data_IF_573041550758
#
_entry.id   IF_573041550758
#
_cell.length_a   1.000
_cell.length_b   1.000
_cell.length_c   1.000
_cell.angle_alpha   90.00
_cell.angle_beta   90.00
_cell.angle_gamma   90.00
#
_symmetry.space_group_name_H-M   'P 1'
#
loop_
_entity.id
_entity.type
_entity.pdbx_description
1 polymer ?
#
# COMPACT_ATOMS: atom_id res chain seq x y z
N UNK A 1 -32.54 23.98 -34.46
CA UNK A 1 -31.25 22.81 -34.43
C UNK A 1 -30.57 23.58 -33.52
N UNK A 2 -29.87 23.31 -32.28
CA UNK A 2 -28.80 24.24 -31.49
C UNK A 2 -28.17 22.77 -31.96
N UNK A 3 -27.04 23.67 -32.66
CA UNK A 3 -24.99 22.90 -32.31
C UNK A 3 -25.30 23.28 -31.15
N UNK A 4 -24.75 22.18 -30.31
CA UNK A 4 -23.71 22.26 -29.05
C UNK A 4 -22.17 22.56 -29.84
N UNK A 5 -21.72 23.43 -29.05
CA UNK A 5 -20.30 23.92 -29.65
C UNK A 5 -19.38 22.66 -28.92
N UNK A 6 -18.74 22.07 -29.89
CA UNK A 6 -17.90 20.64 -29.35
C UNK A 6 -16.64 21.31 -28.46
N UNK A 7 -16.89 21.23 -27.43
CA UNK A 7 -15.26 21.10 -26.85
C UNK A 7 -13.97 20.79 -27.13
N UNK A 8 -12.84 21.49 -27.40
CA UNK A 8 -11.99 20.00 -28.12
C UNK A 8 -11.33 19.33 -27.19
N UNK A 9 -10.98 17.87 -27.23
CA UNK A 9 -11.19 17.12 -25.82
C UNK A 9 -9.60 17.96 -25.77
N UNK A 10 -9.79 18.19 -24.14
CA UNK A 10 -7.95 18.57 -23.22
C UNK A 10 -7.17 16.95 -22.91
N UNK A 11 -6.35 16.35 -23.52
CA UNK A 11 -5.86 15.42 -23.20
C UNK A 11 -5.11 15.94 -22.44
N UNK A 12 -5.08 15.84 -21.48
CA UNK A 12 -4.45 15.24 -19.66
C UNK A 12 -4.20 14.35 -19.53
N UNK A 13 -2.74 14.83 -19.81
CA UNK A 13 -1.63 13.53 -19.01
C UNK A 13 -1.93 13.18 -17.55
N UNK A 14 -2.06 12.12 -17.34
CA UNK A 14 -2.07 11.62 -16.33
C UNK A 14 -1.79 10.03 -15.72
N UNK A 15 -0.75 9.78 -15.18
CA UNK A 15 -0.24 8.53 -15.64
C UNK A 15 -0.22 7.78 -14.21
N UNK A 16 -0.81 7.72 -13.13
CA UNK A 16 -1.35 7.24 -12.26
C UNK A 16 -2.87 7.10 -11.59
N UNK A 17 -2.98 6.10 -12.16
CA UNK A 17 -4.21 5.05 -12.55
C UNK A 17 -4.00 4.20 -11.61
N UNK A 18 -3.00 3.32 -11.28
CA UNK A 18 -2.69 2.14 -10.96
C UNK A 18 -1.34 2.61 -10.13
N UNK A 19 -1.23 2.61 -8.45
CA UNK A 19 -0.25 2.66 -7.83
C UNK A 19 0.13 1.37 -7.35
N UNK A 20 1.71 1.18 -8.35
CA UNK A 20 2.23 -0.02 -8.49
C UNK A 20 3.23 0.06 -7.51
N UNK A 21 3.07 -0.47 -6.12
CA UNK A 21 3.64 -0.15 -5.13
C UNK A 21 4.67 -1.00 -4.72
N UNK A 22 4.47 -2.20 -5.34
CA UNK A 22 5.52 -3.21 -5.89
C UNK A 22 6.48 -3.10 -7.04
N UNK A 23 6.26 -2.22 -8.05
CA UNK A 23 7.09 -2.21 -9.17
C UNK A 23 7.72 -1.07 -8.52
N UNK A 24 7.30 0.20 -8.25
CA UNK A 24 8.10 1.39 -7.14
C UNK A 24 8.66 0.38 -6.05
N UNK A 25 8.58 0.34 -5.60
CA UNK A 25 9.05 -0.51 -4.81
C UNK A 25 10.46 -1.67 -5.21
N UNK A 26 9.92 -2.23 -5.95
CA UNK A 26 11.11 -3.18 -6.68
C UNK A 26 12.29 -2.50 -7.23
N UNK A 27 11.90 -1.11 -7.86
CA UNK A 27 12.57 0.14 -8.60
C UNK A 27 13.57 0.59 -7.26
N UNK A 28 12.70 0.95 -6.77
CA UNK A 28 13.79 1.84 -5.43
C UNK A 28 14.87 1.01 -4.83
N UNK A 29 14.40 -0.28 -4.63
CA UNK A 29 15.89 -1.26 -4.40
C UNK A 29 16.52 -1.50 -5.71
N UNK A 30 16.60 -0.98 -6.52
CA UNK A 30 17.34 -1.42 -7.47
C UNK A 30 18.26 0.20 -7.88
N UNK A 31 17.74 1.20 -7.29
CA UNK A 31 18.25 2.36 -7.61
C UNK A 31 18.94 2.39 -6.35
N UNK A 32 18.73 2.10 -5.26
CA UNK A 32 19.32 1.83 -3.97
C UNK A 32 20.85 0.97 -4.64
N UNK A 33 20.58 -0.03 -4.74
CA UNK A 33 21.79 -0.78 -5.14
C UNK A 33 22.71 0.17 -6.02
N UNK A 34 21.97 1.08 -6.86
CA UNK A 34 22.91 1.78 -7.61
C UNK A 34 23.50 2.57 -6.68
N UNK A 35 23.02 3.08 -6.04
CA UNK A 35 23.45 3.92 -5.15
C UNK A 35 24.81 3.36 -4.26
N UNK A 36 24.24 2.47 -3.83
CA UNK A 36 25.16 1.47 -3.19
C UNK A 36 26.76 1.08 -3.91
N UNK A 37 26.89 1.11 -4.70
CA UNK A 37 27.69 0.76 -5.96
C UNK A 37 28.46 2.40 -6.06
N UNK A 38 27.95 3.44 -5.70
CA UNK A 38 28.57 4.46 -6.13
C UNK A 38 29.30 5.07 -4.83
N UNK A 39 28.63 4.42 -3.61
CA UNK A 39 29.22 5.02 -2.02
C UNK A 39 30.20 4.18 -2.21
N UNK A 40 30.32 2.64 -2.70
CA UNK A 40 31.32 1.87 -2.61
C UNK A 40 32.56 2.39 -3.56
N UNK A 41 32.47 3.25 -4.75
CA UNK A 41 33.64 3.83 -5.33
C UNK A 41 34.06 5.21 -4.75
N UNK A 42 33.21 5.77 -4.02
CA UNK A 42 33.27 6.91 -2.89
C UNK A 42 33.80 6.86 -1.52
N UNK A 43 34.88 5.76 -1.44
CA UNK A 43 35.39 5.03 0.02
C UNK A 43 34.94 4.12 0.48
N UNK A 44 33.91 3.45 0.51
CA UNK A 44 33.23 2.29 1.25
C UNK A 44 34.05 1.38 1.09
N UNK A 45 34.12 1.03 -0.10
CA UNK A 45 34.99 -0.19 -0.71
C UNK A 45 34.80 -1.44 -1.07
N UNK A 46 35.09 -2.06 -1.57
CA UNK A 46 34.50 -3.34 -2.35
C UNK A 46 33.33 -4.23 -1.34
N UNK A 47 34.53 -4.65 -0.54
CA UNK A 47 33.28 -5.46 0.60
C UNK A 47 32.14 -5.28 1.22
N UNK A 48 32.00 -3.79 1.79
CA UNK A 48 30.95 -3.52 2.00
C UNK A 48 29.51 -3.10 0.61
N UNK A 49 30.21 -3.03 -0.34
CA UNK A 49 29.71 -2.87 -1.41
C UNK A 49 28.74 -4.56 -1.69
N UNK A 50 29.63 -4.79 -1.61
CA UNK A 50 29.13 -6.35 -2.15
C UNK A 50 27.94 -6.85 -1.43
N UNK A 51 27.99 -6.57 0.23
CA UNK A 51 27.60 -7.08 1.75
C UNK A 51 26.07 -6.23 1.45
N UNK A 52 26.33 -5.30 1.35
CA UNK A 52 24.87 -4.02 1.17
C UNK A 52 23.88 -4.22 0.32
N UNK A 53 24.82 -4.77 -1.02
CA UNK A 53 24.20 -5.29 -2.45
C UNK A 53 23.19 -6.56 -1.92
N UNK A 54 23.75 -7.34 -1.33
CA UNK A 54 23.32 -8.89 -0.85
C UNK A 54 22.52 -8.44 -0.18
N UNK A 55 22.29 -7.99 0.96
CA UNK A 55 21.27 -7.24 1.68
C UNK A 55 19.94 -6.73 0.61
N UNK A 56 20.24 -5.70 0.43
CA UNK A 56 19.13 -5.33 -0.57
C UNK A 56 18.50 -6.45 -1.40
N UNK A 57 18.88 -7.04 -2.07
CA UNK A 57 18.50 -8.39 -2.80
C UNK A 57 17.43 -9.22 -1.79
N UNK A 58 18.37 -9.34 -0.94
CA UNK A 58 17.44 -10.30 0.20
C UNK A 58 16.36 -9.72 0.42
N UNK A 59 16.06 -8.92 0.54
CA UNK A 59 15.42 -7.82 1.59
C UNK A 59 14.23 -7.68 0.25
N UNK A 60 14.39 -7.37 -1.00
CA UNK A 60 13.60 -7.01 -1.86
C UNK A 60 12.86 -8.07 -2.21
N UNK A 61 13.75 -9.56 -2.04
CA UNK A 61 13.02 -11.09 -2.30
C UNK A 61 12.05 -10.96 -0.84
N UNK A 62 12.66 -10.83 0.45
CA UNK A 62 11.45 -10.99 1.72
C UNK A 62 10.41 -10.40 1.55
N UNK A 63 10.08 -8.53 0.88
CA UNK A 63 9.05 -8.10 0.69
C UNK A 63 8.19 -8.73 -0.50
N UNK A 64 8.76 -9.77 -1.08
CA UNK A 64 7.88 -10.38 -2.14
C UNK A 64 6.92 -10.61 -2.01
N UNK A 65 8.11 -12.23 -1.33
CA UNK A 65 7.55 -13.00 -0.97
C UNK A 65 6.67 -13.92 0.21
N UNK A 66 7.81 -12.87 1.32
CA UNK A 66 7.40 -13.27 2.65
C UNK A 66 6.91 -12.84 3.71
N UNK A 67 7.45 -11.26 3.40
CA UNK A 67 6.37 -10.11 4.37
C UNK A 67 4.95 -10.60 4.70
N UNK A 68 4.43 -10.92 3.61
CA UNK A 68 2.60 -11.23 3.66
C UNK A 68 2.25 -12.36 4.72
N UNK A 69 3.49 -13.12 4.68
CA UNK A 69 2.99 -14.60 5.66
C UNK A 69 3.11 -13.89 6.42
N UNK A 70 3.64 -13.34 7.17
CA UNK A 70 4.42 -12.65 8.60
C UNK A 70 3.18 -11.44 9.00
N UNK A 71 2.20 -10.61 8.22
CA UNK A 71 1.58 -9.65 7.99
C UNK A 71 0.10 -10.47 8.93
N UNK A 72 -0.46 -9.95 9.96
CA UNK A 72 -1.43 -10.13 10.58
C UNK A 72 -2.23 -9.44 11.41
N UNK A 73 -3.48 -8.92 11.59
CA UNK A 73 -4.26 -8.45 13.21
C UNK A 73 -3.38 -8.19 14.08
N UNK A 74 -2.57 -9.27 14.72
CA UNK A 74 -2.58 -9.37 15.74
C UNK A 74 -0.97 -9.52 16.82
N UNK A 75 -0.31 -9.49 14.95
CA UNK A 75 1.57 -9.68 15.08
C UNK A 75 2.24 -8.71 16.17
N UNK A 76 2.81 -9.41 17.25
CA UNK A 76 3.81 -8.80 17.83
C UNK A 76 5.04 -8.18 17.14
N UNK A 77 5.53 -7.90 16.14
CA UNK A 77 5.77 -7.14 15.21
C UNK A 77 4.78 -6.19 14.43
N UNK A 78 5.29 -4.25 14.80
CA UNK A 78 4.68 -3.11 14.54
C UNK A 78 4.29 -3.29 13.23
N UNK A 79 5.62 -3.56 12.56
CA UNK A 79 5.07 -3.63 10.63
C UNK A 79 3.94 -4.89 10.20
N UNK A 80 4.55 -5.74 10.72
CA UNK A 80 3.44 -6.95 10.21
C UNK A 80 2.13 -6.85 11.01
N UNK A 81 1.73 -5.68 11.87
CA UNK A 81 0.22 -5.78 12.31
C UNK A 81 -0.56 -4.42 12.23
N UNK A 82 -1.65 -5.75 11.15
CA UNK A 82 -2.22 -5.10 10.21
C UNK A 82 -3.38 -3.82 10.95
N UNK A 83 -3.77 -4.61 12.98
CA UNK A 83 -4.51 -3.17 13.62
C UNK A 83 -3.35 -2.37 14.16
N UNK A 84 -2.55 -2.01 13.95
CA UNK A 84 -1.26 -0.85 14.28
C UNK A 84 -1.36 -0.65 13.18
N UNK A 85 -0.42 -1.05 12.02
CA UNK A 85 0.18 -0.18 10.83
C UNK A 85 -1.36 0.02 10.31
N UNK A 86 -2.32 -0.34 10.44
CA UNK A 86 -3.82 0.72 9.61
C UNK A 86 -4.23 1.46 10.61
N UNK A 87 -3.91 1.53 11.63
CA UNK A 87 -4.77 2.58 12.37
C UNK A 87 -4.42 4.06 11.93
N UNK A 88 -5.07 4.80 12.62
CA UNK A 88 -4.93 6.20 12.08
C UNK A 88 -5.01 6.87 13.19
N UNK A 89 -4.60 8.13 13.58
CA UNK A 89 -5.16 9.26 14.89
C UNK A 89 -6.31 9.74 14.81
N UNK A 90 -7.06 9.11 13.85
CA UNK A 90 -8.53 9.64 14.32
C UNK A 90 -9.16 8.52 14.97
N UNK A 91 -10.13 9.43 16.32
CA UNK A 91 -10.87 8.47 17.35
C UNK A 91 -11.33 7.06 16.51
N UNK A 92 -11.89 7.21 15.44
CA UNK A 92 -13.00 6.48 14.27
C UNK A 92 -12.14 5.30 13.56
N UNK A 93 -11.04 5.18 13.17
CA UNK A 93 -9.97 4.90 13.10
C UNK A 93 -8.93 4.26 13.35
N UNK A 94 -8.78 4.02 14.65
CA UNK A 94 -7.66 3.79 15.78
C UNK A 94 -8.21 2.58 16.21
N UNK A 95 -7.75 1.45 15.61
CA UNK A 95 -7.36 -0.22 16.37
C UNK A 95 -7.04 -0.37 17.31
N UNK A 96 -7.13 -0.61 18.87
CA UNK A 96 -6.15 -0.75 19.87
C UNK A 96 -5.82 -1.98 19.34
N UNK A 97 -4.34 -2.61 20.19
CA UNK A 97 -3.70 -3.70 20.47
C UNK A 97 -4.23 -4.18 21.42
N UNK A 98 -4.55 -5.31 21.59
CA UNK A 98 -3.87 -6.25 22.57
C UNK A 98 -2.98 -6.96 23.45
N UNK A 99 -1.90 -6.57 22.21
CA UNK A 99 -0.61 -7.55 22.31
C UNK A 99 0.37 -6.56 22.74
N UNK A 100 1.22 -6.93 23.46
CA UNK A 100 2.83 -6.42 23.51
C UNK A 100 3.67 -6.22 22.73
N UNK A 101 4.26 -5.22 22.15
CA UNK A 101 5.25 -5.36 20.60
C UNK A 101 6.76 -5.80 21.62
N UNK A 102 6.93 -6.93 21.43
CA UNK A 102 8.00 -7.71 22.13
C UNK A 102 9.10 -7.28 21.04
N UNK A 103 10.16 -6.76 21.50
CA UNK A 103 11.61 -6.53 20.36
C UNK A 103 12.01 -7.55 20.56
N UNK A 104 12.26 -8.07 19.48
CA UNK A 104 13.33 -9.41 19.01
C UNK A 104 13.34 -8.55 17.76
N UNK A 105 14.84 -9.08 17.57
CA UNK A 105 15.52 -8.21 16.36
C UNK A 105 14.47 -9.20 15.14
N UNK A 106 13.57 -8.68 14.38
CA UNK A 106 13.02 -9.19 13.85
C UNK A 106 13.58 -8.84 12.25
N UNK A 107 13.06 -9.35 10.77
CA UNK A 107 13.75 -9.23 9.56
C UNK A 107 12.98 -7.65 9.12
N UNK A 108 12.50 -7.26 9.81
CA UNK A 108 11.83 -5.68 9.54
C UNK A 108 13.12 -4.76 9.93
N UNK A 109 13.17 -5.08 11.26
CA UNK A 109 14.24 -4.12 12.24
C UNK A 109 15.61 -4.38 11.15
N UNK A 110 15.85 -5.45 10.69
CA UNK A 110 17.33 -5.59 10.04
C UNK A 110 17.31 -5.07 8.84
N UNK A 111 16.49 -4.46 8.06
CA UNK A 111 16.05 -4.25 7.10
C UNK A 111 16.04 -2.83 7.51
N UNK A 112 15.27 -2.47 8.16
CA UNK A 112 15.38 -0.88 8.56
C UNK A 112 16.99 -0.33 9.08
N UNK A 113 17.58 -1.08 9.44
CA UNK A 113 19.39 -1.16 9.67
C UNK A 113 20.14 -1.06 8.75
N UNK A 114 19.59 -1.40 7.35
CA UNK A 114 20.35 -1.58 6.19
C UNK A 114 20.28 -0.12 5.61
N UNK A 115 19.10 0.57 5.56
CA UNK A 115 18.99 1.57 5.13
C UNK A 115 19.47 2.45 5.68
N UNK A 116 19.43 2.99 6.77
CA UNK A 116 20.45 3.91 8.38
C UNK A 116 21.32 3.50 7.65
N UNK A 117 21.97 2.66 7.59
CA UNK A 117 23.63 2.43 7.19
C UNK A 117 24.63 2.93 5.70
N UNK A 118 23.04 2.55 4.63
CA UNK A 118 23.64 3.39 3.38
C UNK A 118 23.13 4.88 3.40
N UNK A 119 22.07 5.76 4.47
CA UNK A 119 21.91 6.73 4.66
C UNK A 119 23.40 7.25 5.65
N UNK A 120 24.05 6.79 6.35
CA UNK A 120 25.01 7.28 7.31
C UNK A 120 26.45 7.48 6.18
N UNK A 121 26.38 5.87 5.02
CA UNK A 121 27.41 6.29 4.44
C UNK A 121 27.52 7.03 3.28
N UNK A 122 26.22 7.35 3.10
CA UNK A 122 26.22 8.63 1.81
C UNK A 122 26.26 10.25 2.44
N UNK A 123 26.37 10.38 4.63
CA UNK A 123 26.85 11.65 4.53
C UNK A 123 28.40 11.21 4.88
N UNK A 124 29.42 10.20 4.98
CA UNK A 124 30.43 9.65 4.99
C UNK A 124 31.77 9.88 4.39
N UNK A 125 31.26 10.04 3.21
CA UNK A 125 31.90 9.95 2.03
C UNK A 125 31.94 11.12 1.24
N UNK A 126 32.88 11.85 0.27
CA UNK A 126 33.32 12.92 -0.71
C UNK A 126 32.56 12.36 -1.74
N UNK A 127 32.03 13.70 -2.42
CA UNK A 127 31.79 13.67 -3.76
C UNK A 127 32.29 14.50 -4.85
N UNK A 128 32.29 13.83 -5.74
CA UNK A 128 32.90 14.45 -6.76
C UNK A 128 31.81 16.26 -6.77
N UNK A 129 30.87 16.33 -7.01
CA UNK A 129 30.10 17.48 -6.83
C UNK A 129 29.36 17.54 -6.03
N UNK A 130 28.43 19.03 -5.81
CA UNK A 130 27.12 18.63 -5.23
C UNK A 130 25.87 18.39 -5.52
N UNK A 131 25.60 18.02 -7.17
CA UNK A 131 24.79 17.58 -7.72
C UNK A 131 24.41 15.85 -7.53
N UNK A 132 25.57 15.40 -7.62
CA UNK A 132 25.97 14.22 -7.44
C UNK A 132 25.25 13.56 -6.00
N UNK A 133 26.14 14.48 -4.89
CA UNK A 133 25.45 14.25 -3.48
C UNK A 133 23.93 14.05 -3.66
N UNK A 134 23.39 15.63 -3.83
CA UNK A 134 21.94 16.01 -3.89
C UNK A 134 21.16 14.76 -4.49
N UNK A 135 21.61 14.28 -5.42
CA UNK A 135 20.98 13.31 -6.29
C UNK A 135 20.72 11.52 -5.46
N UNK A 136 22.08 11.69 -5.13
CA UNK A 136 22.25 10.45 -4.53
C UNK A 136 21.44 10.16 -3.02
N UNK A 137 21.20 11.32 -1.85
CA UNK A 137 20.30 11.41 -1.26
C UNK A 137 18.85 11.43 -1.22
N UNK A 138 18.40 12.30 -2.52
CA UNK A 138 17.37 12.11 -3.07
C UNK A 138 16.73 10.21 -3.55
N UNK A 139 17.64 9.63 -3.90
CA UNK A 139 17.40 8.67 -4.61
C UNK A 139 17.31 7.30 -2.82
N UNK A 140 18.34 8.16 -1.71
CA UNK A 140 18.05 7.05 -0.58
C UNK A 140 16.57 7.40 0.06
N UNK A 141 16.64 8.55 0.16
CA UNK A 141 15.35 8.85 1.03
C UNK A 141 13.92 8.64 0.11
N UNK A 142 14.19 9.03 -1.12
CA UNK A 142 13.11 8.53 -2.18
C UNK A 142 12.93 6.82 -2.23
N UNK A 143 13.79 5.81 -1.74
CA UNK A 143 14.11 4.74 -1.71
C UNK A 143 12.99 4.00 -0.15
N UNK A 144 13.76 5.08 0.30
CA UNK A 144 13.14 3.98 1.78
C UNK A 144 11.81 4.75 2.17
N UNK A 145 11.27 6.25 1.72
CA UNK A 145 9.83 5.97 1.50
C UNK A 145 8.96 5.16 0.58
N UNK A 146 9.48 4.69 -0.21
CA UNK A 146 8.77 4.09 -0.89
C UNK A 146 9.15 2.81 -0.84
N UNK A 147 9.61 2.00 0.14
CA UNK A 147 9.88 0.89 0.80
C UNK A 147 8.58 0.87 2.06
N UNK A 148 8.18 1.62 2.63
CA UNK A 148 7.22 1.96 3.62
C UNK A 148 5.86 1.95 3.16
N UNK A 149 6.21 2.45 1.93
CA UNK A 149 4.54 2.46 1.35
C UNK A 149 4.73 1.07 0.53
N UNK A 150 5.44 0.10 0.12
CA UNK A 150 5.05 -0.92 -0.45
C UNK A 150 5.07 -2.11 0.85
N UNK A 151 5.75 -2.19 2.35
CA UNK A 151 5.13 -2.79 3.16
C UNK A 151 3.81 -2.67 3.98
N UNK A 152 3.32 -1.07 3.60
CA UNK A 152 1.80 -0.65 4.03
C UNK A 152 0.52 -1.55 3.12
N UNK A 153 1.07 -1.66 2.29
CA UNK A 153 0.35 -2.09 0.72
C UNK A 153 0.23 -3.49 1.02
N UNK A 154 1.31 -4.37 1.24
CA UNK A 154 1.63 -5.73 1.43
C UNK A 154 0.34 -6.10 2.44
N UNK A 155 0.50 -5.38 3.67
CA UNK A 155 -0.60 -5.32 4.93
C UNK A 155 -2.09 -4.68 4.41
N UNK A 156 -2.02 -3.82 3.59
CA UNK A 156 -3.67 -3.62 2.94
C UNK A 156 -4.13 -4.76 2.51
N UNK A 157 -3.13 -5.32 1.58
CA UNK A 157 -3.64 -6.27 0.30
C UNK A 157 -4.13 -7.66 1.80
N UNK A 158 -2.94 -8.14 2.72
CA UNK A 158 -3.55 -9.24 3.70
C UNK A 158 -4.84 -9.07 4.18
N UNK A 159 -4.70 -7.63 4.62
CA UNK A 159 -6.15 -7.47 5.84
C UNK A 159 -7.39 -7.15 4.66
N UNK A 160 -7.34 -7.45 3.46
CA UNK A 160 -8.57 -7.00 2.87
C UNK A 160 -8.90 -8.52 2.12
N UNK A 161 -7.66 -9.63 2.10
CA UNK A 161 -7.71 -10.39 1.68
C UNK A 161 -8.46 -11.52 2.81
N UNK A 162 -8.14 -10.92 3.97
CA UNK A 162 -8.64 -11.56 5.12
C UNK A 162 -10.30 -11.46 5.39
N UNK A 163 -10.37 -9.63 4.81
CA UNK A 163 -12.15 -9.60 5.10
C UNK A 163 -12.65 -10.20 3.81
N UNK A 164 -12.52 -10.61 2.95
CA UNK A 164 -12.93 -11.37 1.45
C UNK A 164 -13.30 -12.83 2.30
N UNK A 165 -11.96 -13.44 2.77
CA UNK A 165 -12.38 -14.44 3.82
C UNK A 165 -13.68 -14.74 4.05
N UNK A 166 -13.74 -13.54 5.20
CA UNK A 166 -14.82 -13.53 6.23
C UNK A 166 -15.83 -13.31 5.49
N UNK A 167 -16.52 -12.52 4.45
CA UNK A 167 -17.76 -12.74 3.91
C UNK A 167 -17.68 -13.95 2.85
N UNK A 168 -16.69 -14.48 2.08
CA UNK A 168 -16.90 -15.91 1.68
C UNK A 168 -17.67 -16.65 2.62
N UNK A 169 -17.11 -16.85 3.80
CA UNK A 169 -17.22 -18.01 4.85
C UNK A 169 -18.68 -17.94 5.31
N UNK A 170 -19.60 -16.70 5.05
CA UNK A 170 -20.72 -16.76 6.06
C UNK A 170 -22.16 -16.35 4.52
N UNK A 171 -21.52 -16.57 2.58
CA UNK A 171 -22.31 -16.01 1.65
C UNK A 171 -23.42 -17.35 1.47
N UNK A 172 -24.22 -16.95 1.60
CA UNK A 172 -25.73 -17.45 1.61
C UNK A 172 -25.98 -18.30 -0.15
N UNK A 173 -26.52 -19.46 0.00
CA UNK A 173 -26.82 -19.75 -2.16
C UNK A 173 -27.19 -18.86 -2.78
N UNK A 174 -28.30 -17.92 -1.85
CA UNK A 174 -28.88 -16.99 -2.97
C UNK A 174 -28.37 -15.65 -2.82
N UNK A 175 -27.15 -15.49 -2.26
CA UNK A 175 -26.32 -14.68 -2.22
C UNK A 175 -24.76 -14.26 -3.37
N UNK A 176 -24.67 -13.13 -3.37
CA UNK A 176 -23.08 -13.31 -3.95
C UNK A 176 -22.33 -12.12 -3.47
N UNK A 177 -21.05 -11.84 -3.60
CA UNK A 177 -19.92 -11.25 -3.27
C UNK A 177 -19.25 -10.66 -4.69
N UNK A 178 -19.79 -9.45 -4.64
CA UNK A 178 -19.10 -8.59 -6.00
C UNK A 178 -17.71 -7.73 -5.40
N UNK A 179 -16.69 -7.47 -6.29
CA UNK A 179 -15.73 -6.85 -5.94
C UNK A 179 -15.79 -6.40 -6.33
N UNK A 180 -15.69 -4.93 -6.44
CA UNK A 180 -15.20 -4.00 -7.19
C UNK A 180 -13.94 -3.03 -6.60
N UNK A 181 -13.33 -2.43 -8.09
CA UNK A 181 -13.00 -0.88 -7.39
C UNK A 181 -13.04 -0.20 -7.00
N UNK A 182 -13.61 0.23 -6.41
CA UNK A 182 -14.87 1.02 -6.06
C UNK A 182 -13.93 2.71 -6.35
N UNK A 183 -12.32 2.50 -6.10
CA UNK A 183 -12.01 4.15 -5.76
C UNK A 183 -11.70 4.14 -7.46
N UNK A 184 -11.42 3.09 -8.14
CA UNK A 184 -10.85 3.74 -9.59
C UNK A 184 -11.95 3.91 -10.20
N UNK A 185 -13.28 3.26 -10.09
CA UNK A 185 -14.37 3.77 -11.03
C UNK A 185 -15.27 4.64 -10.42
N UNK A 186 -15.48 5.04 -9.07
CA UNK A 186 -16.30 6.48 -8.64
C UNK A 186 -15.82 7.61 -8.36
N UNK A 187 -14.82 7.47 -7.49
CA UNK A 187 -13.66 8.61 -7.12
C UNK A 187 -13.37 9.63 -8.11
N UNK A 188 -12.94 9.27 -9.56
CA UNK A 188 -12.88 10.49 -10.92
C UNK A 188 -14.38 10.41 -11.36
N UNK A 189 -15.34 9.87 -11.35
CA UNK A 189 -16.74 10.26 -11.61
C UNK A 189 -17.65 11.06 -10.67
N UNK A 190 -17.75 11.43 -9.68
CA UNK A 190 -17.78 11.86 -8.27
C UNK A 190 -17.21 13.50 -8.37
N UNK A 191 -15.53 13.56 -8.57
CA UNK A 191 -15.14 14.70 -8.61
C UNK A 191 -14.45 15.35 -9.75
N UNK A 192 -14.98 14.69 -11.27
CA UNK A 192 -14.36 15.32 -12.21
C UNK A 192 -12.86 15.71 -12.18
N UNK A 193 -11.98 14.94 -11.12
CA UNK A 193 -10.62 15.32 -10.97
C UNK A 193 -9.82 14.20 -10.93
N UNK A 194 -8.98 13.80 -11.34
CA UNK A 194 -8.34 12.27 -11.19
C UNK A 194 -7.53 12.39 -9.79
N UNK A 195 -7.79 11.35 -9.20
CA UNK A 195 -7.08 10.89 -8.25
C UNK A 195 -5.61 11.03 -7.83
N UNK A 196 -5.79 11.63 -6.83
CA UNK A 196 -4.64 11.73 -6.41
C UNK A 196 -4.24 11.44 -4.87
N UNK A 197 -5.04 11.69 -4.22
CA UNK A 197 -5.17 11.26 -2.52
C UNK A 197 -6.03 10.13 -1.65
N UNK A 198 -6.71 8.84 -2.71
CA UNK A 198 -7.42 8.51 -1.80
C UNK A 198 -6.88 6.56 -1.43
N UNK A 199 -7.26 6.46 -0.58
CA UNK A 199 -6.74 5.38 0.07
C UNK A 199 -7.57 4.55 -0.94
N UNK A 200 -6.73 2.86 -1.04
CA UNK A 200 -7.28 2.16 -1.48
C UNK A 200 -8.13 1.28 -0.39
N UNK A 201 -9.19 1.93 -0.24
CA UNK A 201 -10.41 1.51 0.92
C UNK A 201 -11.19 0.13 -0.47
N UNK A 202 -11.07 -0.95 -0.79
CA UNK A 202 -11.65 -1.66 -1.36
C UNK A 202 -12.71 -2.03 0.30
N UNK A 203 -13.94 -1.68 -0.83
CA UNK A 203 -15.21 -1.92 -0.13
C UNK A 203 -15.82 -2.85 -0.67
N UNK A 204 -15.95 -4.40 -0.06
CA UNK A 204 -17.07 -5.28 0.18
C UNK A 204 -18.20 -5.15 0.25
N UNK A 205 -19.01 -5.09 -0.87
CA UNK A 205 -20.46 -5.16 -0.89
C UNK A 205 -21.17 -6.75 -0.94
N UNK A 206 -22.52 -6.82 -0.05
CA UNK A 206 -23.28 -8.03 -0.12
C UNK A 206 -24.46 -8.08 -1.09
N UNK A 207 -24.69 -9.15 -1.40
CA UNK A 207 -25.66 -8.85 -2.45
C UNK A 207 -26.62 -9.72 -2.15
N UNK A 208 -27.89 -9.60 -1.86
CA UNK A 208 -29.11 -11.15 -1.84
C UNK A 208 -30.01 -11.09 -2.99
N UNK A 209 -30.45 -11.98 -3.72
CA UNK A 209 -31.84 -12.07 -4.54
C UNK A 209 -33.06 -12.55 -4.40
N UNK A 210 -33.71 -11.30 -4.28
CA UNK A 210 -35.09 -11.72 -3.65
C UNK A 210 -35.89 -12.76 -4.75
N UNK A 211 -36.87 -13.26 -4.23
CA UNK A 211 -38.15 -14.18 -4.76
C UNK A 211 -38.77 -13.29 -5.84
N UNK A 212 -38.53 -12.18 -6.24
CA UNK A 212 -38.85 -11.68 -7.06
C UNK A 212 -38.22 -11.21 -8.27
N UNK A 213 -37.25 -12.05 -8.25
CA UNK A 213 -36.10 -11.69 -9.51
C UNK A 213 -34.78 -10.06 -9.65
N UNK A 214 -35.61 -9.33 -8.40
CA UNK A 214 -34.96 -8.35 -8.32
C UNK A 214 -33.63 -8.66 -6.87
N UNK A 215 -32.66 -7.69 -7.03
CA UNK A 215 -31.07 -7.88 -6.44
C UNK A 215 -31.33 -6.71 -5.37
N UNK A 216 -31.54 -6.58 -3.86
CA UNK A 216 -31.57 -6.02 -3.25
C UNK A 216 -29.94 -5.65 -2.99
N UNK A 217 -29.46 -4.50 -2.89
CA UNK A 217 -28.47 -3.94 -3.00
C UNK A 217 -27.89 -3.32 -1.42
N UNK A 218 -27.26 -4.53 -0.26
CA UNK A 218 -26.66 -4.60 0.86
C UNK A 218 -25.26 -3.96 1.02
N UNK A 219 -24.50 -2.45 0.35
CA UNK A 219 -23.26 -1.95 0.67
C UNK A 219 -23.18 -2.07 2.25
N UNK A 220 -22.69 -3.25 2.32
CA UNK A 220 -21.61 -3.13 3.41
C UNK A 220 -20.34 -2.42 3.53
N UNK A 221 -20.34 -1.03 3.97
CA UNK A 221 -19.25 -0.12 4.49
C UNK A 221 -19.23 -0.72 5.44
N UNK A 222 -18.32 -1.90 5.97
CA UNK A 222 -17.78 -2.56 7.18
C UNK A 222 -16.85 -1.41 7.57
N UNK A 223 -17.37 -0.24 7.66
CA UNK A 223 -16.25 0.60 8.84
C UNK A 223 -16.20 -0.42 10.17
N UNK A 224 -14.69 -1.11 10.25
CA UNK A 224 -13.85 -1.74 10.91
C UNK A 224 -14.36 -1.37 12.17
N UNK A 225 -15.30 -1.81 12.98
CA UNK A 225 -15.01 -1.88 14.32
C UNK A 225 -16.93 -1.79 15.19
N UNK A 226 -17.38 -1.46 14.38
CA UNK A 226 -19.27 -1.81 15.19
C UNK A 226 -20.58 -2.35 14.60
N UNK A 227 -20.83 -3.25 15.24
CA UNK A 227 -21.81 -4.18 14.96
C UNK A 227 -23.12 -4.27 13.53
N UNK A 228 -23.72 -5.08 13.27
CA UNK A 228 -24.53 -5.08 12.12
C UNK A 228 -25.75 -3.83 12.81
N UNK A 229 -25.69 -2.82 12.04
CA UNK A 229 -26.65 -2.53 12.08
C UNK A 229 -27.23 -1.78 10.85
N UNK A 230 -28.57 -2.73 10.07
CA UNK A 230 -28.85 -2.53 9.08
C UNK A 230 -29.77 -1.42 8.54
N UNK A 231 -29.31 -0.95 7.50
CA UNK A 231 -29.46 0.35 6.88
C UNK A 231 -30.12 -0.21 5.67
N UNK A 232 -31.36 0.22 5.05
CA UNK A 232 -31.79 -0.10 4.10
C UNK A 232 -31.31 0.49 3.13
N UNK A 233 -30.90 0.91 2.15
CA UNK A 233 -31.02 2.36 1.40
C UNK A 233 -31.43 1.28 0.20
N UNK A 234 -32.50 2.28 0.28
CA UNK A 234 -33.83 1.85 -1.40
C UNK A 234 -33.24 2.77 -2.19
N UNK A 235 -32.04 2.37 -3.52
CA UNK A 235 -32.00 3.50 -4.67
C UNK A 235 -32.77 2.72 -5.75
N UNK A 236 -34.10 2.81 -5.86
CA UNK A 236 -34.69 2.44 -7.01
C UNK A 236 -34.27 2.94 -8.19
N UNK A 237 -33.46 2.62 -8.84
CA UNK A 237 -32.92 2.84 -10.10
C UNK A 237 -33.74 2.46 -11.31
N UNK A 238 -34.64 3.44 -11.98
CA UNK A 238 -35.87 3.70 -13.10
C UNK A 238 -34.91 4.03 -13.96
#
# INVERSE_FOLDING_TARGET
MRLLEAIEPDVRKSMKGLDNFAADGSQAFDNMKSVVVTLGKGGKGQEWTEKISHQLMEWKQYLKLHYKLHASLDSEVPDHCGSFGLSSEENSFNSKCAHTYHLSYNDCEALTTTLKLIEDAADSIKYTNQEQQDDTKYIIVQGMKTTIEWKKHITRSVNQDRARGKVLDTLQPNEALIERDWAIIFLPLQYRKRSIDLLLETCYCKYEKTHTGSFDIYIAIREMERGWSGGDIHNRAT
#
